data_IF_614052854917
#
_entry.id   IF_614052854917
#
_cell.length_a   1.000
_cell.length_b   1.000
_cell.length_c   1.000
_cell.angle_alpha   90.00
_cell.angle_beta   90.00
_cell.angle_gamma   90.00
#
_symmetry.space_group_name_H-M   'P 1'
#
loop_
_entity.id
_entity.type
_entity.pdbx_description
1 polymer ?
#
# COMPACT_ATOMS: atom_id res chain seq x y z
N UNK A 1 10.20 29.90 -13.56
CA UNK A 1 9.56 30.28 -12.47
C UNK A 1 9.25 28.94 -11.41
N UNK A 2 10.59 28.98 -10.60
CA UNK A 2 9.89 27.82 -9.48
C UNK A 2 8.95 28.43 -8.52
N UNK A 3 7.65 27.82 -8.62
CA UNK A 3 6.69 28.75 -7.38
C UNK A 3 6.53 27.86 -6.39
N UNK A 4 6.88 28.66 -5.35
CA UNK A 4 7.12 28.86 -3.75
C UNK A 4 5.68 28.06 -3.16
N UNK A 5 5.29 27.31 -3.25
CA UNK A 5 3.90 26.65 -2.77
C UNK A 5 4.04 24.91 -2.37
N UNK A 6 5.04 24.35 -2.32
CA UNK A 6 5.10 22.83 -1.78
C UNK A 6 4.31 22.66 -0.56
N UNK A 7 3.16 21.65 -0.58
CA UNK A 7 2.77 21.27 0.86
C UNK A 7 3.28 20.47 1.05
N UNK A 8 3.44 20.86 2.53
CA UNK A 8 4.28 20.33 2.90
C UNK A 8 6.13 20.09 3.41
N UNK A 9 6.57 21.27 3.74
CA UNK A 9 7.98 21.60 3.58
C UNK A 9 8.56 21.00 3.99
N UNK A 10 8.79 19.59 4.10
CA UNK A 10 9.12 18.28 4.92
C UNK A 10 10.67 17.88 3.96
N UNK A 11 10.32 17.86 3.24
CA UNK A 11 11.71 17.17 2.28
C UNK A 11 12.14 18.65 1.16
N UNK A 12 13.56 18.14 0.77
CA UNK A 12 14.59 18.68 -0.80
C UNK A 12 13.96 17.27 -1.31
N UNK A 13 13.00 18.25 -2.51
CA UNK A 13 12.87 16.70 -3.26
C UNK A 13 13.69 16.91 -4.31
N UNK A 14 14.02 15.73 -5.12
CA UNK A 14 14.96 15.62 -6.14
C UNK A 14 14.49 15.91 -7.59
N UNK A 15 15.23 16.09 -8.52
CA UNK A 15 14.65 15.88 -9.98
C UNK A 15 13.88 14.38 -10.19
N UNK A 16 12.63 13.98 -10.24
CA UNK A 16 12.39 12.41 -10.53
C UNK A 16 11.24 12.17 -11.90
N UNK A 17 11.51 11.31 -12.44
CA UNK A 17 10.16 11.39 -13.82
C UNK A 17 9.17 10.47 -12.81
N UNK A 18 8.01 11.68 -13.58
CA UNK A 18 6.77 11.25 -12.90
C UNK A 18 6.48 10.53 -13.76
N UNK A 19 6.05 9.71 -13.62
CA UNK A 19 5.47 8.03 -14.70
C UNK A 19 3.77 8.15 -14.12
N UNK A 20 3.11 8.07 -15.35
CA UNK A 20 1.23 7.83 -15.51
C UNK A 20 0.70 7.73 -14.29
N UNK A 21 -0.74 7.98 -13.99
CA UNK A 21 -1.09 7.23 -12.93
C UNK A 21 -1.30 5.97 -12.93
N UNK A 22 -1.64 5.17 -11.92
CA UNK A 22 -1.68 4.10 -11.94
C UNK A 22 -3.32 3.43 -12.66
N UNK A 23 -4.29 4.75 -12.10
CA UNK A 23 -5.50 4.04 -13.38
C UNK A 23 -5.23 4.43 -15.24
N UNK A 24 -4.30 4.83 -15.31
CA UNK A 24 -4.24 5.52 -16.79
C UNK A 24 -3.09 3.78 -17.33
N UNK A 25 -2.23 3.73 -15.99
CA UNK A 25 -1.45 1.97 -16.72
C UNK A 25 -2.21 1.04 -16.51
N UNK A 26 -3.21 0.61 -15.55
CA UNK A 26 -4.24 -0.32 -15.68
C UNK A 26 -4.99 -0.64 -17.05
N UNK A 27 -5.05 0.90 -18.05
CA UNK A 27 -5.91 0.65 -19.07
C UNK A 27 -5.49 -0.05 -20.72
N UNK A 28 -4.21 0.10 -20.12
CA UNK A 28 -2.94 -0.60 -20.88
C UNK A 28 -3.12 -2.22 -20.86
N UNK A 29 -3.84 -2.93 -19.83
CA UNK A 29 -3.79 -4.38 -19.39
C UNK A 29 -2.69 -4.69 -20.04
N UNK A 30 -0.73 -4.54 -19.82
CA UNK A 30 -0.02 -4.77 -20.14
C UNK A 30 0.76 -4.88 -18.62
N UNK A 31 1.43 -6.87 -18.23
CA UNK A 31 1.78 -6.88 -17.33
C UNK A 31 3.18 -6.56 -17.56
N UNK A 32 3.62 -6.80 -18.61
CA UNK A 32 4.58 -6.70 -19.45
C UNK A 32 5.90 -5.24 -18.97
N UNK A 33 4.93 -4.31 -19.56
CA UNK A 33 4.91 -2.66 -19.25
C UNK A 33 4.72 -2.61 -17.53
N UNK A 34 3.89 -2.98 -17.24
CA UNK A 34 3.94 -2.63 -15.75
C UNK A 34 5.33 -3.25 -14.42
N UNK A 35 6.30 -4.68 -15.30
CA UNK A 35 7.50 -4.97 -15.13
C UNK A 35 8.39 -3.62 -15.29
N UNK A 36 8.52 -3.83 -16.67
CA UNK A 36 9.37 -2.71 -16.85
C UNK A 36 9.27 -1.67 -16.00
N UNK A 37 8.26 -0.69 -15.98
CA UNK A 37 7.99 0.59 -15.10
C UNK A 37 8.59 0.06 -14.18
N UNK A 38 8.53 -0.96 -13.11
CA UNK A 38 9.07 -1.50 -11.52
C UNK A 38 10.95 -1.36 -11.61
N UNK A 39 11.48 -1.71 -13.04
CA UNK A 39 12.61 -1.80 -13.14
C UNK A 39 12.89 -0.68 -12.91
N UNK A 40 12.74 0.12 -13.91
CA UNK A 40 12.89 2.00 -14.49
C UNK A 40 12.86 2.71 -12.54
N UNK A 41 11.74 2.50 -11.60
CA UNK A 41 11.42 2.71 -10.79
C UNK A 41 12.93 2.41 -9.49
N UNK A 42 13.30 0.98 -10.08
CA UNK A 42 14.54 0.65 -9.03
C UNK A 42 15.45 1.42 -9.23
N UNK A 43 15.94 1.73 -10.51
CA UNK A 43 17.05 2.19 -11.08
C UNK A 43 17.05 3.83 -10.45
N UNK A 44 15.50 4.41 -10.46
CA UNK A 44 15.72 5.94 -9.68
C UNK A 44 15.54 5.27 -8.09
N UNK A 45 15.08 4.66 -7.34
CA UNK A 45 15.36 4.55 -5.95
C UNK A 45 16.55 4.23 -6.11
N UNK A 46 17.61 3.10 -6.12
CA UNK A 46 18.86 3.41 -6.10
C UNK A 46 19.45 4.46 -6.12
N UNK A 47 19.28 5.22 -7.62
CA UNK A 47 19.93 6.31 -7.57
C UNK A 47 20.19 7.52 -6.25
N UNK A 48 19.00 7.17 -5.89
CA UNK A 48 18.27 8.31 -4.88
C UNK A 48 18.33 7.76 -3.71
N UNK A 49 19.37 6.02 -3.45
CA UNK A 49 19.52 5.10 -2.15
C UNK A 49 17.85 5.07 -1.10
N UNK A 50 17.00 4.92 -1.78
CA UNK A 50 16.01 4.42 -1.57
C UNK A 50 15.48 3.09 -1.30
N UNK A 51 15.37 2.54 -0.08
CA UNK A 51 15.51 1.08 0.01
C UNK A 51 13.56 0.07 0.04
N UNK A 52 13.09 1.37 -0.09
CA UNK A 52 11.43 1.21 0.26
C UNK A 52 11.10 1.87 -1.16
N UNK A 53 10.46 1.71 -1.75
CA UNK A 53 9.05 2.19 -2.33
C UNK A 53 7.86 1.88 -1.96
N UNK A 54 6.82 2.93 -1.58
CA UNK A 54 5.68 3.12 -0.62
C UNK A 54 4.30 3.12 -1.79
N UNK A 55 4.74 2.02 -2.67
CA UNK A 55 3.45 1.82 -3.58
C UNK A 55 3.81 -0.12 -4.58
N UNK A 56 2.77 -0.41 -4.84
CA UNK A 56 1.81 0.21 -4.96
C UNK A 56 0.64 0.76 -4.71
N UNK A 57 -0.41 1.43 -4.93
CA UNK A 57 -1.41 1.37 -4.37
C UNK A 57 -2.31 0.39 -5.09
N UNK A 58 -3.58 -0.28 -4.85
CA UNK A 58 -3.95 -1.54 -4.56
C UNK A 58 -5.42 -1.52 -4.09
N UNK A 59 -6.00 -0.54 -3.47
CA UNK A 59 -7.54 -0.27 -2.64
C UNK A 59 -8.39 -0.70 -4.45
N UNK A 60 -9.63 -1.18 -4.18
CA UNK A 60 -10.32 -0.99 -5.33
C UNK A 60 -11.06 0.07 -5.67
N UNK A 61 -11.40 0.54 -6.66
CA UNK A 61 -12.10 1.88 -7.16
C UNK A 61 -13.79 1.35 -6.54
N UNK A 62 -14.25 1.24 -5.52
CA UNK A 62 -15.72 0.74 -5.43
C UNK A 62 -16.55 2.15 -5.67
N UNK A 63 -16.43 3.48 -4.87
CA UNK A 63 -16.88 4.60 -6.01
C UNK A 63 -16.32 5.18 -6.32
N UNK A 64 -16.54 5.83 -7.78
CA UNK A 64 -15.64 6.90 -8.74
C UNK A 64 -15.24 7.88 -8.00
N UNK A 65 -16.19 8.03 -6.46
CA UNK A 65 -16.02 9.65 -5.91
C UNK A 65 -14.59 9.43 -4.64
N UNK A 66 -13.69 8.27 -4.51
CA UNK A 66 -13.14 8.55 -4.14
C UNK A 66 -11.91 9.10 -4.06
N UNK A 67 -11.23 9.92 -3.22
CA UNK A 67 -9.85 11.32 -3.80
C UNK A 67 -8.96 10.41 -4.17
N UNK A 68 -8.44 8.91 -3.98
CA UNK A 68 -7.71 8.52 -4.50
C UNK A 68 -7.81 7.59 -5.70
N UNK A 69 -8.64 7.53 -6.22
CA UNK A 69 -8.85 6.32 -7.42
C UNK A 69 -7.71 6.35 -8.60
N UNK A 70 -7.65 7.33 -8.57
CA UNK A 70 -6.47 8.04 -9.51
C UNK A 70 -5.07 7.38 -9.01
N UNK A 71 -4.27 6.85 -8.05
CA UNK A 71 -3.26 5.92 -7.36
C UNK A 71 -3.71 4.70 -7.52
N UNK A 72 -5.10 3.91 -7.47
CA UNK A 72 -5.04 3.07 -8.14
C UNK A 72 -5.57 2.11 -9.21
N UNK A 73 -5.53 1.04 -9.19
CA UNK A 73 -5.36 0.45 -10.47
C UNK A 73 -6.56 0.36 -11.29
N UNK A 74 -7.07 -0.62 -10.64
CA UNK A 74 -8.86 -0.50 -11.41
C UNK A 74 -10.04 -1.21 -10.18
N UNK A 75 -10.99 -1.00 -10.29
CA UNK A 75 -12.70 -1.74 -9.59
C UNK A 75 -12.32 -3.29 -9.20
N UNK A 76 -11.87 -3.93 -10.84
CA UNK A 76 -11.32 -5.69 -10.32
C UNK A 76 -10.49 -5.98 -9.76
N UNK A 77 -10.47 -6.84 -9.27
CA UNK A 77 -9.47 -7.55 -8.23
C UNK A 77 -8.55 -8.08 -8.82
N UNK A 78 -8.75 -9.42 -9.64
CA UNK A 78 -8.22 -9.79 -10.21
C UNK A 78 -6.80 -8.89 -11.88
N UNK A 79 -7.35 -7.98 -12.22
CA UNK A 79 -7.04 -6.76 -12.93
C UNK A 79 -5.96 -6.62 -12.09
N UNK A 80 -6.38 -5.94 -11.29
CA UNK A 80 -5.74 -5.03 -10.08
C UNK A 80 -4.29 -6.07 -9.03
N UNK A 81 -4.52 -7.23 -8.75
CA UNK A 81 -3.68 -8.29 -8.48
C UNK A 81 -2.56 -8.44 -9.83
N UNK A 82 -3.03 -8.76 -10.94
CA UNK A 82 -2.13 -9.12 -12.13
C UNK A 82 -0.84 -7.90 -11.88
N UNK A 83 -1.41 -6.74 -12.74
CA UNK A 83 -0.83 -5.47 -12.63
C UNK A 83 0.23 -5.33 -11.36
N UNK A 84 -0.53 -4.96 -10.18
CA UNK A 84 0.59 -4.83 -8.85
C UNK A 84 1.19 -6.14 -8.89
N UNK A 85 1.22 -7.18 -8.92
CA UNK A 85 2.38 -8.61 -8.96
C UNK A 85 3.15 -8.24 -10.15
N UNK A 86 3.29 -7.96 -11.31
CA UNK A 86 4.20 -7.97 -12.09
C UNK A 86 5.07 -6.44 -11.86
N UNK A 87 4.46 -5.15 -11.13
CA UNK A 87 5.06 -4.31 -10.79
C UNK A 87 5.84 -4.52 -9.66
N UNK A 88 5.22 -5.12 -8.67
CA UNK A 88 6.09 -5.52 -7.42
C UNK A 88 7.61 -6.62 -7.70
N UNK A 89 7.30 -7.62 -8.78
CA UNK A 89 8.35 -8.30 -8.88
C UNK A 89 9.37 -7.49 -9.94
N UNK A 90 9.06 -6.42 -10.71
CA UNK A 90 9.92 -5.58 -11.22
C UNK A 90 10.61 -4.78 -10.35
N UNK A 91 10.17 -4.16 -9.62
CA UNK A 91 11.17 -3.27 -8.21
C UNK A 91 11.71 -4.17 -7.72
N UNK A 92 11.62 -4.91 -7.41
CA UNK A 92 11.79 -5.81 -6.56
C UNK A 92 13.05 -7.29 -6.92
N UNK A 93 13.48 -7.34 -8.33
CA UNK A 93 14.03 -7.60 -9.01
C UNK A 93 16.08 -7.64 -8.36
N UNK A 94 16.11 -6.36 -7.69
CA UNK A 94 17.39 -6.39 -7.23
C UNK A 94 17.05 -5.26 -6.40
N UNK A 95 17.30 -5.18 -4.68
CA UNK A 95 17.86 -4.78 -4.32
C UNK A 95 17.15 -3.29 -3.52
N UNK A 96 15.62 -3.22 -3.82
CA UNK A 96 14.72 -2.73 -3.57
C UNK A 96 13.97 -3.26 -3.34
N UNK A 97 12.58 -2.54 -1.82
CA UNK A 97 11.87 -3.45 -1.44
C UNK A 97 10.38 -2.52 -1.83
N UNK A 98 9.19 -3.57 -1.54
CA UNK A 98 8.25 -2.76 -2.45
C UNK A 98 7.39 -2.46 -0.80
N UNK A 99 6.72 -1.41 -0.60
CA UNK A 99 5.23 -1.24 0.53
C UNK A 99 4.01 -1.33 -0.46
N UNK A 100 3.56 -2.74 -0.48
CA UNK A 100 2.29 -2.96 -1.18
C UNK A 100 1.11 -1.91 -0.14
N UNK A 101 0.29 -1.19 -0.38
CA UNK A 101 -0.56 -0.45 0.15
C UNK A 101 -2.15 -0.51 -0.30
N UNK A 102 -3.17 0.30 0.27
CA UNK A 102 -3.04 -0.01 1.79
C UNK A 102 -3.98 -0.98 2.05
N UNK A 103 -3.57 -1.73 3.58
CA UNK A 103 -4.15 -2.72 3.59
C UNK A 103 -4.84 -2.94 4.88
N UNK A 104 -6.31 -2.95 4.70
CA UNK A 104 -7.34 -3.37 3.32
C UNK A 104 -8.53 -2.17 3.23
N UNK A 105 -9.38 -2.54 2.73
CA UNK A 105 -10.56 -1.75 1.95
C UNK A 105 -10.81 -0.37 2.83
N UNK A 106 -10.00 0.73 2.46
CA UNK A 106 -8.99 1.92 2.22
C UNK A 106 -9.96 2.36 1.07
N UNK A 107 -11.12 2.42 1.02
CA UNK A 107 -11.65 2.81 -0.48
C UNK A 107 -12.60 4.46 -0.48
N UNK A 108 -12.05 5.20 0.72
CA UNK A 108 -12.84 6.34 0.52
C UNK A 108 -11.78 7.58 1.39
N UNK A 109 -11.98 8.97 1.45
CA UNK A 109 -10.87 9.66 2.05
C UNK A 109 -11.49 10.08 3.08
N UNK A 110 -13.39 10.50 3.34
CA UNK A 110 -13.53 11.10 4.52
C UNK A 110 -13.95 10.48 5.63
N UNK A 111 -13.23 10.81 6.53
CA UNK A 111 -13.29 9.97 8.24
C UNK A 111 -11.91 9.21 7.89
N UNK A 112 -10.62 9.16 7.39
CA UNK A 112 -9.96 7.96 7.16
C UNK A 112 -9.63 7.19 8.37
N UNK A 113 -9.52 8.28 9.52
CA UNK A 113 -8.22 7.52 10.55
C UNK A 113 -10.06 6.97 11.92
N UNK A 114 -10.88 7.47 11.23
CA UNK A 114 -12.42 7.08 12.41
C UNK A 114 -13.23 5.98 12.01
N UNK A 115 -13.32 6.05 10.37
CA UNK A 115 -14.28 5.17 9.49
C UNK A 115 -14.10 3.79 9.69
N UNK A 116 -15.10 3.18 9.60
CA UNK A 116 -14.99 1.67 9.65
C UNK A 116 -15.84 1.12 8.14
N UNK A 117 -15.07 0.42 7.53
CA UNK A 117 -15.52 -0.87 6.72
C UNK A 117 -16.21 -1.28 7.26
N UNK A 118 -17.34 -1.74 7.06
CA UNK A 118 -18.65 -2.72 7.71
C UNK A 118 -18.60 -3.73 6.51
N UNK A 119 -18.51 -5.08 6.33
CA UNK A 119 -18.18 -5.20 5.30
C UNK A 119 -17.92 -7.17 5.35
N UNK A 120 -19.19 -7.98 4.74
CA UNK A 120 -19.37 -9.03 5.13
C UNK A 120 -17.81 -10.03 4.76
N UNK A 121 -18.19 -11.11 5.30
CA UNK A 121 -16.78 -11.95 4.92
C UNK A 121 -16.41 -12.52 3.72
N UNK A 122 -17.52 -12.84 2.35
CA UNK A 122 -16.81 -13.00 1.29
C UNK A 122 -16.70 -11.76 0.32
N UNK A 123 -17.37 -10.75 0.43
CA UNK A 123 -17.32 -9.04 0.12
C UNK A 123 -15.44 -9.06 0.53
N UNK A 124 -15.15 -9.01 1.33
CA UNK A 124 -14.23 -8.67 2.30
C UNK A 124 -13.09 -9.39 1.32
N UNK A 125 -13.02 -11.10 1.61
CA UNK A 125 -11.84 -12.13 0.80
C UNK A 125 -11.97 -12.37 -1.13
N UNK A 126 -13.17 -11.86 -1.38
CA UNK A 126 -13.54 -12.41 -3.22
C UNK A 126 -13.21 -11.02 -3.75
N UNK A 127 -13.16 -9.83 -2.57
CA UNK A 127 -13.01 -8.86 -3.72
C UNK A 127 -11.97 -7.84 -3.03
N UNK A 128 -11.72 -7.44 -1.32
CA UNK A 128 -10.95 -6.27 -1.13
C UNK A 128 -9.36 -7.08 -0.92
N UNK A 129 -9.63 -8.73 -0.66
CA UNK A 129 -8.50 -9.06 -0.29
C UNK A 129 -8.01 -9.38 -1.59
N UNK A 130 -8.52 -10.01 -2.34
CA UNK A 130 -7.98 -10.92 -3.55
C UNK A 130 -6.81 -10.44 -4.22
N UNK A 131 -6.80 -8.99 -4.67
CA UNK A 131 -6.08 -8.39 -5.30
C UNK A 131 -4.38 -8.50 -4.55
N UNK A 132 -4.60 -8.30 -3.03
CA UNK A 132 -3.48 -8.61 -1.95
C UNK A 132 -2.89 -9.62 -2.09
N UNK A 133 -3.97 -10.98 -1.97
CA UNK A 133 -3.48 -11.74 -1.43
C UNK A 133 -2.96 -12.92 -3.07
N UNK A 134 -3.23 -12.49 -3.70
CA UNK A 134 -2.30 -12.82 -5.07
C UNK A 134 -1.05 -12.13 -5.40
N UNK A 135 -0.81 -10.70 -5.13
CA UNK A 135 0.43 -9.83 -4.79
C UNK A 135 1.45 -10.40 -4.13
N UNK A 136 0.73 -10.79 -2.89
CA UNK A 136 1.42 -11.33 -1.33
C UNK A 136 2.46 -13.08 -2.03
N UNK A 137 1.25 -13.82 -2.69
CA UNK A 137 1.57 -15.13 -2.89
C UNK A 137 2.78 -15.24 -4.32
N UNK A 138 2.10 -14.50 -5.21
CA UNK A 138 2.95 -14.37 -6.76
C UNK A 138 4.35 -13.38 -6.47
N UNK A 139 4.54 -12.31 -5.61
CA UNK A 139 5.28 -11.48 -5.86
C UNK A 139 6.13 -10.92 -4.60
N UNK A 140 5.73 -11.69 -3.27
CA UNK A 140 6.31 -11.38 -2.10
C UNK A 140 6.81 -10.09 -2.16
N UNK A 141 5.60 -8.57 -1.69
CA UNK A 141 6.18 -7.85 -1.37
C UNK A 141 7.26 -8.03 -0.31
N UNK A 142 8.26 -6.60 -0.10
CA UNK A 142 9.37 -6.87 0.88
C UNK A 142 8.41 -6.36 2.40
N UNK A 143 7.71 -5.44 2.02
CA UNK A 143 6.76 -4.57 2.95
C UNK A 143 5.35 -4.66 2.89
N UNK A 144 4.57 -4.76 3.90
CA UNK A 144 2.82 -4.10 3.29
C UNK A 144 2.66 -2.90 4.30
N UNK A 145 2.11 -1.62 3.96
CA UNK A 145 1.51 -0.69 4.82
C UNK A 145 0.02 -0.81 4.54
N UNK A 146 -0.51 -1.12 6.60
CA UNK A 146 -2.05 -1.29 7.14
C UNK A 146 -2.47 0.36 6.40
N UNK A 147 -3.97 0.37 6.47
CA UNK A 147 -4.70 1.51 6.10
C UNK A 147 -4.93 2.19 7.25
N UNK A 148 -5.39 3.39 7.06
CA UNK A 148 -6.15 3.80 8.57
C UNK A 148 -7.07 3.53 8.78
N UNK A 149 -8.18 3.39 8.46
CA UNK A 149 -9.85 2.65 8.98
C UNK A 149 -9.27 1.45 9.02
N UNK A 150 -11.03 1.51 10.13
CA UNK A 150 -10.97 -0.06 10.58
C UNK A 150 -11.97 -0.93 9.72
N UNK A 151 -11.96 -2.07 10.10
CA UNK A 151 -13.44 -2.93 9.33
C UNK A 151 -13.40 -3.85 10.26
N UNK A 152 -15.08 -3.57 10.17
CA UNK A 152 -15.87 -3.80 10.86
C UNK A 152 -15.41 -4.23 12.58
N UNK A 153 -15.44 -2.64 12.63
CA UNK A 153 -14.91 -2.06 14.27
C UNK A 153 -13.73 -2.18 14.49
N UNK A 154 -12.85 -2.73 13.83
CA UNK A 154 -11.14 -2.61 14.49
C UNK A 154 -10.50 -2.00 13.30
N UNK A 155 -9.76 -1.34 14.03
CA UNK A 155 -8.60 -0.45 13.19
C UNK A 155 -7.28 -1.49 12.59
N UNK A 156 -7.02 -1.42 11.61
CA UNK A 156 -6.66 -2.30 10.78
C UNK A 156 -4.92 -2.58 11.20
N UNK A 157 -4.64 -1.15 12.09
CA UNK A 157 -3.28 -1.43 12.49
C UNK A 157 -3.20 -2.28 13.77
N UNK A 158 -4.46 -2.21 14.49
CA UNK A 158 -4.64 -3.58 15.48
C UNK A 158 -5.34 -4.73 15.09
N UNK A 159 -5.52 -5.09 14.05
CA UNK A 159 -6.60 -5.97 13.82
C UNK A 159 -6.02 -7.78 13.22
N UNK A 160 -5.73 -8.48 14.25
CA UNK A 160 -5.20 -9.55 14.45
C UNK A 160 -5.20 -10.50 13.07
N UNK A 161 -7.01 -10.33 13.28
CA UNK A 161 -7.61 -11.66 12.22
C UNK A 161 -6.89 -11.18 10.67
N UNK A 162 -6.91 -9.74 10.45
CA UNK A 162 -6.35 -9.32 9.24
C UNK A 162 -4.90 -9.35 8.99
N UNK A 163 -3.73 -8.94 10.31
CA UNK A 163 -2.55 -8.55 10.16
C UNK A 163 -1.29 -10.39 10.60
N UNK A 164 -2.40 -10.86 11.25
CA UNK A 164 -1.83 -12.27 11.84
C UNK A 164 -2.37 -13.27 10.96
N UNK A 165 -3.68 -13.73 10.92
CA UNK A 165 -4.27 -14.91 10.90
C UNK A 165 -4.33 -14.90 9.48
N UNK A 166 -5.04 -13.93 8.60
CA UNK A 166 -5.23 -13.85 7.08
C UNK A 166 -3.71 -13.69 6.58
N UNK A 167 -3.17 -12.48 6.56
CA UNK A 167 -1.76 -12.16 5.74
C UNK A 167 -0.87 -13.66 6.41
N UNK A 168 -0.15 -13.83 6.79
CA UNK A 168 0.74 -14.32 7.59
C UNK A 168 0.29 -16.19 7.93
N UNK A 169 -0.65 -16.54 8.39
CA UNK A 169 -1.27 -17.85 8.88
C UNK A 169 -1.58 -18.36 7.36
N UNK A 170 -2.49 -17.82 7.00
CA UNK A 170 -3.37 -17.98 5.62
C UNK A 170 -2.48 -18.18 4.51
N UNK A 171 -2.00 -16.29 4.30
CA UNK A 171 -1.17 -16.09 2.91
C UNK A 171 0.31 -16.66 2.59
N UNK A 172 0.90 -16.97 4.33
CA UNK A 172 2.45 -17.04 4.11
C UNK A 172 3.26 -15.79 4.16
N UNK A 173 2.80 -14.35 4.12
CA UNK A 173 3.48 -13.44 4.64
C UNK A 173 4.67 -13.38 5.34
N UNK A 174 5.72 -13.21 5.22
CA UNK A 174 7.21 -12.84 5.34
C UNK A 174 7.61 -11.95 5.75
N UNK A 175 7.36 -11.10 4.80
CA UNK A 175 8.11 -9.40 5.29
C UNK A 175 7.36 -8.71 5.89
N UNK A 176 7.82 -7.53 6.24
CA UNK A 176 7.13 -6.32 6.97
C UNK A 176 6.16 -5.48 6.66
N UNK A 177 4.69 -5.35 8.24
CA UNK A 177 4.10 -4.69 8.32
C UNK A 177 4.02 -3.47 8.56
N UNK A 178 3.96 -2.14 7.81
CA UNK A 178 4.19 -1.23 8.64
C UNK A 178 2.98 -0.08 8.22
N UNK A 179 2.67 0.76 9.18
CA UNK A 179 1.58 1.88 9.30
C UNK A 179 1.38 2.57 7.96
N UNK A 180 0.44 3.03 7.84
CA UNK A 180 0.47 4.32 7.28
C UNK A 180 0.38 5.59 8.44
N UNK A 181 0.87 6.84 7.60
CA UNK A 181 1.66 7.45 8.08
C UNK A 181 0.44 8.54 9.55
N UNK A 182 0.81 7.87 10.87
CA UNK A 182 -0.78 8.46 11.94
C UNK A 182 -1.28 7.30 11.72
N UNK A 183 -1.39 6.14 11.30
CA UNK A 183 -2.44 5.29 11.55
C UNK A 183 -2.72 4.22 12.37
N UNK A 184 -1.62 4.39 13.66
CA UNK A 184 -1.35 3.82 14.66
C UNK A 184 -2.31 4.94 15.86
N UNK A 185 -3.16 4.28 16.44
CA UNK A 185 -4.10 5.12 17.79
C UNK A 185 -2.87 4.66 19.31
N UNK A 186 -3.19 3.47 19.15
CA UNK A 186 -2.60 2.80 20.50
C UNK A 186 -1.51 1.86 19.93
N UNK A 187 0.17 2.10 20.63
CA UNK A 187 1.36 1.35 20.28
C UNK A 187 1.48 0.15 20.82
N UNK A 188 0.53 -0.23 21.75
CA UNK A 188 0.94 -1.60 22.41
C UNK A 188 -0.14 -2.76 21.64
N UNK A 189 -0.92 -1.77 21.83
CA UNK A 189 -2.23 -2.43 20.89
C UNK A 189 -1.92 -2.90 19.34
N UNK A 190 -1.05 -2.08 18.70
CA UNK A 190 -0.52 -2.64 17.41
C UNK A 190 0.43 -3.88 17.57
N UNK A 191 1.53 -3.45 18.21
CA UNK A 191 2.21 -4.35 18.59
C UNK A 191 1.87 -6.60 18.10
N UNK A 192 0.79 -6.75 18.88
CA UNK A 192 0.47 -7.88 19.27
C UNK A 192 -0.19 -8.51 18.06
N UNK A 193 -1.10 -7.62 17.47
CA UNK A 193 -1.67 -7.88 15.96
C UNK A 193 -1.10 -8.28 15.05
N UNK A 194 0.70 -7.71 14.94
CA UNK A 194 1.36 -7.85 14.02
C UNK A 194 1.85 -6.61 13.00
N UNK A 195 1.94 -6.12 13.59
CA UNK A 195 2.22 -4.31 12.95
C UNK A 195 3.79 -4.46 13.65
N UNK A 196 4.51 -4.26 12.36
CA UNK A 196 6.25 -4.78 13.03
C UNK A 196 6.66 -3.42 12.97
N UNK A 197 6.29 -1.96 11.85
CA UNK A 197 7.01 -0.40 12.33
C UNK A 197 6.10 0.59 12.34
N UNK A 198 5.73 1.13 13.06
CA UNK A 198 5.14 2.21 13.27
C UNK A 198 5.48 3.71 12.49
N UNK A 199 5.19 4.29 11.81
CA UNK A 199 5.53 5.21 10.67
C UNK A 199 4.84 6.51 10.57
N UNK A 200 5.10 7.80 10.80
CA UNK A 200 6.46 8.07 10.88
C UNK A 200 7.25 8.05 12.27
N UNK A 201 8.38 7.65 12.37
CA UNK A 201 8.71 7.31 13.72
C UNK A 201 8.87 8.70 14.27
N UNK A 202 8.76 8.91 15.59
CA UNK A 202 8.22 9.88 16.54
C UNK A 202 9.08 11.18 16.68
N UNK A 203 10.59 11.39 15.93
CA UNK A 203 11.60 11.89 16.72
C UNK A 203 12.14 11.51 17.66
N UNK A 204 13.04 11.99 17.88
CA UNK A 204 13.68 11.57 20.00
C UNK A 204 12.56 12.14 20.55
N UNK A 205 12.39 11.04 21.77
CA UNK A 205 11.25 11.17 22.60
C UNK A 205 11.07 12.35 23.16
N UNK A 206 9.86 12.95 23.31
CA UNK A 206 10.06 13.77 24.54
C UNK A 206 9.38 12.69 25.96
N UNK A 207 10.75 13.52 26.29
CA UNK A 207 10.72 13.03 27.85
C UNK A 207 9.91 13.16 28.83
#
# INVERSE_FOLDING_TARGET
QVDASYALGVNKSVVAVNFPSSSLRAACFDRALLKELGRNLRQAAKAERVRILLGPGINLKRSPLAGRNFEYFSEHPYLTGELASSYVQGVQESGVGVSLKRFAAFNREDERFTASSNIDQRSLHELYLSAFEKAVKMARPATIMCSYNAINGTLNSQNQRLLTQILRDEWGFKGLVMSDWGAVSHHVAALKPGLDLEMPGKGNESS
#
